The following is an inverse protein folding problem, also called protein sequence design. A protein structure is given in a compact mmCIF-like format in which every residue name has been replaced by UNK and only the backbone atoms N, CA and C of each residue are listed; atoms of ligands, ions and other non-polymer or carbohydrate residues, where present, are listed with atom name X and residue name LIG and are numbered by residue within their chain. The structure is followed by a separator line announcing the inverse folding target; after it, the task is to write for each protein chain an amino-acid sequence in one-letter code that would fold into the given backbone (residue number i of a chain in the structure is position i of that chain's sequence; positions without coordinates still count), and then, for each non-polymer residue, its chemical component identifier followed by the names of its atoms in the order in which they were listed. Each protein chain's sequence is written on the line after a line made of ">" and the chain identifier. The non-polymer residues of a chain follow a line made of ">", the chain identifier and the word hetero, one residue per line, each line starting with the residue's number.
data_IF_023067457453
#
_entry.id   IF_023067457453
#
_cell.length_a   1.000
_cell.length_b   1.000
_cell.length_c   1.000
_cell.angle_alpha   90.00
_cell.angle_beta   90.00
_cell.angle_gamma   90.00
#
_symmetry.space_group_name_H-M   'P 1'
#
loop_
_entity.id
_entity.type
_entity.pdbx_description
1 polymer ?
#
# COMPACT_ATOMS: atom_id res chain seq x y z
N UNK A 1 15.47 -10.44 -31.92
CA UNK A 1 15.34 -9.37 -32.20
C UNK A 1 14.11 -8.89 -31.56
N UNK A 2 13.93 -7.87 -30.56
CA UNK A 2 12.35 -7.43 -30.40
C UNK A 2 12.50 -6.23 -30.44
N UNK A 3 11.29 -5.43 -30.83
CA UNK A 3 10.62 -4.05 -31.06
C UNK A 3 10.84 -3.66 -29.37
N UNK A 4 11.34 -2.24 -29.06
CA UNK A 4 11.16 -1.94 -27.89
C UNK A 4 9.61 -0.93 -27.30
N UNK A 5 8.74 -1.04 -28.11
CA UNK A 5 7.75 -0.02 -28.08
C UNK A 5 6.89 -1.52 -27.69
N UNK A 6 6.27 -2.60 -28.68
CA UNK A 6 5.02 -3.06 -28.61
C UNK A 6 5.34 -4.36 -28.11
N UNK A 7 7.41 -4.72 -28.04
CA UNK A 7 7.79 -5.83 -27.52
C UNK A 7 7.23 -7.20 -27.93
N UNK A 8 7.14 -6.85 -28.92
CA UNK A 8 7.21 -8.46 -30.06
C UNK A 8 8.14 -8.31 -30.51
N UNK A 9 8.42 -9.84 -30.94
CA UNK A 9 9.61 -10.74 -31.20
C UNK A 9 9.71 -10.98 -32.38
N UNK A 10 11.37 -10.65 -32.86
CA UNK A 10 11.11 -11.06 -34.36
C UNK A 10 12.47 -11.94 -34.70
N UNK A 11 12.36 -12.53 -36.18
CA UNK A 11 13.47 -13.76 -36.16
C UNK A 11 15.02 -12.66 -36.72
N UNK A 12 16.43 -13.03 -36.04
CA UNK A 12 17.49 -12.58 -37.34
C UNK A 12 17.36 -12.37 -38.26
N UNK A 13 18.30 -11.29 -38.49
CA UNK A 13 17.73 -10.65 -40.20
C UNK A 13 16.47 -9.43 -40.13
N UNK A 14 15.87 -9.30 -39.39
CA UNK A 14 14.93 -8.43 -38.98
C UNK A 14 15.61 -6.90 -38.59
N UNK A 15 15.25 -5.81 -38.67
CA UNK A 15 16.12 -5.07 -37.94
C UNK A 15 15.19 -3.79 -37.51
N UNK A 16 13.55 -3.32 -38.02
CA UNK A 16 12.85 -2.84 -38.24
C UNK A 16 11.53 -3.59 -37.85
N UNK A 17 10.82 -3.06 -37.18
CA UNK A 17 9.33 -3.11 -36.34
C UNK A 17 8.40 -2.78 -37.29
N UNK A 18 8.08 -4.46 -37.78
CA UNK A 18 6.37 -3.83 -39.45
C UNK A 18 5.49 -3.06 -38.57
N UNK A 19 5.42 -2.89 -37.62
CA UNK A 19 4.38 -1.94 -36.90
C UNK A 19 4.45 -0.63 -36.37
N UNK A 20 5.98 -0.92 -35.65
CA UNK A 20 6.04 0.91 -34.77
C UNK A 20 7.18 1.52 -35.92
N UNK A 21 7.86 0.75 -36.96
CA UNK A 21 8.61 1.25 -37.81
C UNK A 21 9.88 2.05 -36.90
N UNK A 22 10.07 1.03 -35.92
CA UNK A 22 11.31 1.80 -34.88
C UNK A 22 12.62 0.38 -35.31
N UNK A 23 13.49 0.86 -35.44
CA UNK A 23 14.72 -0.11 -35.00
C UNK A 23 14.62 -1.42 -33.96
N UNK A 24 14.75 -2.60 -33.80
CA UNK A 24 14.82 -4.32 -33.54
C UNK A 24 16.16 -3.91 -32.20
N UNK A 25 15.63 -4.11 -31.14
CA UNK A 25 17.01 -4.66 -30.16
C UNK A 25 17.14 -5.84 -30.02
N UNK A 26 18.47 -6.60 -29.68
CA UNK A 26 18.65 -7.65 -29.32
C UNK A 26 17.79 -8.07 -28.11
N UNK A 27 17.75 -7.11 -27.07
CA UNK A 27 17.16 -7.75 -25.61
C UNK A 27 16.51 -6.45 -25.15
N UNK A 28 15.10 -6.76 -24.73
CA UNK A 28 14.22 -5.71 -24.31
C UNK A 28 15.43 -5.40 -22.45
N UNK A 29 15.12 -4.28 -22.20
CA UNK A 29 15.65 -3.92 -20.65
C UNK A 29 14.73 -4.92 -19.84
N UNK A 30 15.35 -5.17 -18.54
CA UNK A 30 14.40 -5.80 -17.56
C UNK A 30 13.02 -5.28 -16.95
N UNK A 31 12.01 -5.80 -16.76
CA UNK A 31 11.01 -5.18 -16.17
C UNK A 31 11.55 -4.91 -14.94
N UNK A 32 10.98 -3.41 -14.43
CA UNK A 32 11.53 -3.11 -13.02
C UNK A 32 10.84 -4.37 -12.19
N UNK A 33 11.89 -4.85 -11.07
CA UNK A 33 11.16 -5.90 -10.14
C UNK A 33 9.84 -4.91 -9.02
N UNK A 34 8.72 -5.55 -9.20
CA UNK A 34 7.51 -5.06 -8.08
C UNK A 34 8.67 -5.42 -6.75
N UNK A 35 8.52 -3.36 -6.42
CA UNK A 35 9.00 -3.73 -4.74
C UNK A 35 7.74 -4.20 -3.90
N UNK A 36 8.23 -4.92 -3.35
CA UNK A 36 6.95 -5.61 -2.19
C UNK A 36 7.12 -4.75 -1.04
N UNK A 37 6.31 -3.96 -0.82
CA UNK A 37 6.11 -3.01 0.09
C UNK A 37 5.63 -3.27 1.33
N UNK A 38 6.32 -3.89 2.52
CA UNK A 38 5.06 -4.25 3.85
C UNK A 38 4.79 -3.24 4.37
N UNK A 39 3.70 -3.71 5.23
CA UNK A 39 2.61 -2.77 5.74
C UNK A 39 2.80 -3.59 7.47
N UNK A 40 2.57 -2.43 8.01
CA UNK A 40 2.22 -3.01 9.98
C UNK A 40 1.31 -2.63 10.59
N UNK A 41 0.63 -3.02 11.18
CA UNK A 41 -0.32 -2.40 12.01
C UNK A 41 0.06 -1.83 13.36
N UNK A 42 -0.44 -0.34 13.20
CA UNK A 42 -0.11 0.63 14.52
C UNK A 42 -1.41 0.93 15.74
N UNK A 43 -2.37 0.74 14.99
CA UNK A 43 -3.72 0.35 15.61
C UNK A 43 -4.48 0.00 15.50
N UNK A 44 -5.74 -0.66 16.84
CA UNK A 44 -6.85 -1.58 16.00
C UNK A 44 -8.06 -0.80 17.15
N UNK A 45 -9.60 -0.44 16.29
CA UNK A 45 -10.14 0.20 16.82
C UNK A 45 -11.57 -0.80 16.08
N UNK A 46 -13.22 -0.57 17.00
CA UNK A 46 -14.22 -1.20 16.80
C UNK A 46 -15.17 -0.20 16.70
N UNK A 47 -14.78 1.19 16.30
CA UNK A 47 -15.41 2.25 16.29
C UNK A 47 -15.27 2.85 14.80
N UNK A 48 -16.62 2.89 13.76
CA UNK A 48 -16.32 3.58 12.67
C UNK A 48 -16.17 5.07 12.80
N UNK A 49 -16.18 5.69 13.96
CA UNK A 49 -16.35 7.06 13.88
C UNK A 49 -14.36 7.52 13.47
N UNK A 50 -13.83 6.66 14.44
CA UNK A 50 -12.56 6.54 14.63
C UNK A 50 -11.58 6.29 13.56
N UNK A 51 -12.27 5.23 12.51
CA UNK A 51 -11.76 4.78 11.13
C UNK A 51 -11.88 6.43 10.34
N UNK A 52 -12.64 7.02 10.65
CA UNK A 52 -13.04 8.13 9.52
C UNK A 52 -12.20 9.14 9.39
N UNK A 53 -12.22 9.32 10.91
CA UNK A 53 -11.14 10.70 11.87
C UNK A 53 -9.90 10.33 11.55
N UNK A 54 -9.73 8.81 11.74
CA UNK A 54 -7.65 8.30 11.20
C UNK A 54 -7.43 8.48 9.63
N UNK A 55 -8.27 8.16 8.90
CA UNK A 55 -8.51 8.12 7.32
C UNK A 55 -8.18 9.63 7.35
N UNK A 56 -8.87 10.70 7.77
CA UNK A 56 -8.71 12.01 7.09
C UNK A 56 -7.19 12.73 7.82
N UNK A 57 -6.76 12.46 9.12
CA UNK A 57 -5.43 12.69 9.63
C UNK A 57 -4.72 12.34 8.63
N UNK A 58 -4.34 11.15 8.43
CA UNK A 58 -3.18 10.12 7.83
C UNK A 58 -3.22 10.63 5.98
N UNK A 59 -4.03 11.03 5.71
CA UNK A 59 -4.35 11.75 4.40
C UNK A 59 -3.57 12.87 4.09
N UNK A 60 -3.97 13.50 5.38
CA UNK A 60 -3.28 15.17 5.61
C UNK A 60 -1.98 15.36 5.42
N UNK A 61 -1.98 13.81 6.36
CA UNK A 61 -0.15 13.81 6.46
C UNK A 61 0.91 12.94 5.64
N UNK A 62 -0.19 12.70 4.45
CA UNK A 62 0.48 11.73 3.45
C UNK A 62 1.22 10.56 3.70
N UNK A 63 0.61 9.99 4.98
CA UNK A 63 0.96 8.57 5.71
C UNK A 63 0.18 7.45 4.25
N UNK A 64 1.10 6.25 3.93
CA UNK A 64 0.50 4.97 3.15
C UNK A 64 -0.54 4.23 4.08
N UNK A 65 -1.82 4.16 4.48
CA UNK A 65 -2.23 3.36 4.81
C UNK A 65 -3.56 2.26 4.18
N UNK A 66 -3.89 1.32 5.34
CA UNK A 66 -5.17 0.63 4.75
C UNK A 66 -5.53 0.25 6.11
N UNK A 67 -6.94 0.10 5.57
CA UNK A 67 -8.14 -0.78 7.09
C UNK A 67 -8.20 -2.10 6.74
N UNK A 68 -7.82 -2.97 7.77
CA UNK A 68 -7.93 -4.17 7.38
C UNK A 68 -9.33 -4.72 8.31
N UNK A 69 -10.51 -4.84 7.99
CA UNK A 69 -11.30 -5.92 8.13
C UNK A 69 -12.43 -4.87 8.38
N UNK A 70 -12.30 -3.71 7.78
CA UNK A 70 -13.11 -2.26 7.81
C UNK A 70 -14.58 -2.42 6.92
N UNK A 71 -14.60 -3.13 6.25
CA UNK A 71 -15.95 -3.98 5.59
C UNK A 71 -16.96 -4.92 7.22
N UNK A 72 -16.30 -5.53 7.88
CA UNK A 72 -16.59 -5.69 8.71
C UNK A 72 -17.48 -5.15 9.77
N UNK A 73 -17.14 -4.15 10.01
CA UNK A 73 -17.75 -3.33 11.36
C UNK A 73 -18.82 -2.89 11.37
N UNK A 74 -19.80 -2.71 10.20
CA UNK A 74 -21.57 -3.45 9.91
C UNK A 74 -21.98 -4.30 10.36
N UNK A 75 -21.44 -5.10 10.61
CA UNK A 75 -21.68 -6.52 10.67
C UNK A 75 -21.81 -6.95 12.25
N UNK A 76 -22.78 -7.36 12.47
CA UNK A 76 -23.42 -8.39 14.09
C UNK A 76 -23.53 -9.62 14.24
N UNK A 77 -22.39 -10.15 15.19
CA UNK A 77 -21.82 -9.40 16.48
C UNK A 77 -20.57 -8.94 16.03
N UNK A 78 -19.67 -7.71 16.35
CA UNK A 78 -18.21 -7.20 16.25
C UNK A 78 -17.45 -8.46 16.56
N UNK A 79 -17.12 -9.18 16.04
CA UNK A 79 -15.67 -10.43 16.18
C UNK A 79 -14.31 -9.78 16.51
N UNK A 80 -14.29 -9.45 15.20
CA UNK A 80 -12.71 -8.44 14.80
C UNK A 80 -12.30 -6.69 14.85
N UNK A 81 -11.62 -6.06 15.18
CA UNK A 81 -11.59 -5.48 15.56
C UNK A 81 -10.66 -4.76 13.89
N UNK A 82 -11.18 -3.57 13.64
CA UNK A 82 -10.35 -2.85 11.97
C UNK A 82 -9.34 -2.37 12.52
N UNK A 83 -8.39 -3.40 11.89
CA UNK A 83 -6.65 -2.38 11.98
C UNK A 83 -6.43 -1.78 11.13
N UNK A 84 -5.32 -0.79 11.82
CA UNK A 84 -4.87 0.60 10.97
C UNK A 84 -3.70 -0.79 10.15
N UNK A 85 -3.27 -0.35 9.56
CA UNK A 85 -2.31 -1.01 8.73
C UNK A 85 -1.64 0.32 8.24
N UNK A 86 -0.09 0.51 8.27
CA UNK A 86 0.86 1.81 7.29
C UNK A 86 2.09 0.92 7.44
N UNK A 87 2.23 1.87 6.07
CA UNK A 87 4.01 1.13 5.48
C UNK A 87 4.73 0.88 6.47
N UNK A 88 5.98 0.37 6.58
CA UNK A 88 6.42 -0.26 7.59
C UNK A 88 8.01 0.89 7.85
N UNK A 89 7.75 1.69 6.53
CA UNK A 89 9.05 2.98 6.72
C UNK A 89 8.59 3.65 7.07
N UNK A 90 7.04 4.07 7.25
CA UNK A 90 6.15 5.45 7.91
C UNK A 90 5.82 4.82 9.22
N UNK A 91 6.06 3.55 10.02
CA UNK A 91 5.71 3.02 11.25
C UNK A 91 5.88 4.46 12.37
N UNK A 92 7.20 4.76 12.32
CA UNK A 92 7.69 5.64 13.12
C UNK A 92 6.57 6.86 13.20
N UNK A 93 7.01 8.01 12.10
CA UNK A 93 6.12 8.96 12.12
C UNK A 93 4.68 8.50 12.11
N UNK A 94 3.79 7.75 11.76
CA UNK A 94 2.34 7.63 11.99
C UNK A 94 2.42 7.61 13.60
N UNK A 95 3.00 6.87 14.39
CA UNK A 95 2.97 6.35 15.96
C UNK A 95 2.91 7.95 16.41
N UNK A 96 3.91 9.05 16.09
CA UNK A 96 4.07 10.15 16.20
C UNK A 96 3.08 10.69 16.03
N UNK A 97 2.26 11.11 15.10
CA UNK A 97 1.18 11.54 15.03
C UNK A 97 -0.03 11.07 15.35
N UNK A 98 -0.40 9.73 15.93
CA UNK A 98 -1.34 9.43 16.56
C UNK A 98 -0.89 9.51 18.29
N UNK A 99 -0.12 9.91 18.74
CA UNK A 99 -0.02 10.43 20.43
C UNK A 99 -0.74 11.66 20.59
N UNK A 100 -0.80 12.45 19.72
CA UNK A 100 -1.09 13.85 19.80
C UNK A 100 -3.18 13.79 19.52
N UNK A 101 -3.14 12.54 19.08
CA UNK A 101 -5.08 12.19 19.04
C UNK A 101 -5.32 11.49 20.37
N UNK A 102 -6.43 12.89 20.92
CA UNK A 102 -7.56 11.83 21.87
C UNK A 102 -8.31 11.23 20.84
N UNK A 103 -7.93 9.96 20.92
CA UNK A 103 -9.18 8.65 20.71
C UNK A 103 -9.89 9.25 21.42
N UNK A 104 -11.14 9.20 21.46
CA UNK A 104 -12.44 9.46 21.96
C UNK A 104 -12.82 7.84 22.90
N UNK A 105 -12.47 6.77 22.26
CA UNK A 105 -12.68 5.29 23.25
C UNK A 105 -11.52 5.24 23.95
N UNK A 106 -11.10 5.20 25.13
CA UNK A 106 -10.02 4.00 26.15
C UNK A 106 -10.50 2.93 25.92
N UNK A 107 -9.23 2.49 25.12
CA UNK A 107 -8.76 0.74 24.74
C UNK A 107 -7.07 0.75 24.52
N UNK A 108 -6.13 1.43 24.71
CA UNK A 108 -4.98 1.67 24.45
C UNK A 108 -3.99 0.49 25.00
N UNK A 109 -4.38 -0.81 24.74
CA UNK A 109 -3.45 -1.39 25.17
C UNK A 109 -1.76 -1.83 24.27
N UNK A 110 -1.31 -0.66 24.66
CA UNK A 110 0.17 -0.66 24.28
C UNK A 110 0.85 -1.71 24.94
N UNK A 111 0.50 -3.15 24.02
CA UNK A 111 1.20 -4.19 24.12
C UNK A 111 2.81 -4.34 25.05
N UNK A 112 2.82 -4.50 26.46
CA UNK A 112 4.47 -4.20 26.25
C UNK A 112 4.72 -5.57 25.79
N UNK A 113 6.24 -4.78 25.92
CA UNK A 113 7.18 -6.50 25.53
C UNK A 113 8.51 -5.40 26.78
N UNK A 114 7.95 -6.29 27.83
CA UNK A 114 9.47 -6.29 28.62
C UNK A 114 10.58 -7.33 28.30
#
# INVERSE_FOLDING_TARGET
>A
MFCPHCRAEYRDGFHVCSDCGVDLVDALPPEPEPEFVNFKEVLATYNPADVAFLKSLLESEGIQYFFKGEHFLYMRPLADPVRLMVREDQEAEALELLKDVDLSVTGISLGGKS
#
